data_IF_883131006919
#
_entry.id   IF_883131006919
#
_cell.length_a   1.000
_cell.length_b   1.000
_cell.length_c   1.000
_cell.angle_alpha   90.00
_cell.angle_beta   90.00
_cell.angle_gamma   90.00
#
_symmetry.space_group_name_H-M   'P 1'
#
loop_
_entity.id
_entity.type
_entity.pdbx_description
1 polymer ?
#
# COMPACT_ATOMS: atom_id res chain seq x y z
N UNK A 1 -0.34 -13.99 -10.11
CA UNK A 1 0.70 -13.85 -11.34
C UNK A 1 2.21 -13.67 -10.66
N UNK A 2 2.85 -14.65 -11.43
CA UNK A 2 4.24 -14.41 -10.61
C UNK A 2 4.52 -13.17 -10.23
N UNK A 3 4.87 -13.20 -9.12
CA UNK A 3 5.58 -11.36 -8.79
C UNK A 3 6.93 -11.86 -8.23
N UNK A 4 7.38 -12.40 -9.72
CA UNK A 4 9.18 -12.30 -9.78
C UNK A 4 9.74 -10.60 -9.27
N UNK A 5 9.59 -10.72 -7.31
CA UNK A 5 10.25 -9.35 -6.81
C UNK A 5 12.13 -9.27 -7.57
N UNK A 6 12.01 -8.56 -8.42
CA UNK A 6 13.23 -7.94 -9.01
C UNK A 6 14.00 -6.93 -8.09
N UNK A 7 15.25 -7.91 -7.29
CA UNK A 7 16.19 -7.28 -6.38
C UNK A 7 17.75 -6.86 -6.92
N UNK A 8 18.14 -6.25 -6.87
CA UNK A 8 19.35 -5.83 -7.15
C UNK A 8 20.54 -5.41 -6.33
N UNK A 9 21.75 -5.18 -6.14
CA UNK A 9 22.21 -4.35 -5.45
C UNK A 9 23.54 -3.18 -5.88
N UNK A 10 23.32 -2.33 -5.03
CA UNK A 10 23.97 -1.05 -5.22
C UNK A 10 25.21 -0.90 -4.38
N UNK A 11 25.89 -0.23 -4.30
CA UNK A 11 27.04 0.07 -3.91
C UNK A 11 27.16 1.76 -3.50
N UNK A 12 26.39 1.93 -2.19
CA UNK A 12 26.68 3.21 -1.31
C UNK A 12 27.76 4.03 -1.60
N UNK A 13 28.32 5.46 -1.79
CA UNK A 13 29.10 6.26 -1.42
C UNK A 13 29.93 5.44 -0.80
N UNK A 14 29.20 5.00 0.51
CA UNK A 14 30.31 5.01 1.48
C UNK A 14 31.24 3.23 1.02
N UNK A 15 30.84 2.42 -0.06
CA UNK A 15 31.51 1.63 -0.26
C UNK A 15 30.58 0.22 0.31
N UNK A 16 29.24 0.32 1.08
CA UNK A 16 28.84 -0.50 1.69
C UNK A 16 27.43 -1.01 0.70
N UNK A 17 27.38 -2.06 0.87
CA UNK A 17 26.99 -3.30 -0.23
C UNK A 17 24.97 -2.61 0.19
N UNK A 18 24.38 -2.55 -0.71
CA UNK A 18 22.77 -1.96 -0.12
C UNK A 18 22.09 -2.33 -0.99
N UNK A 19 20.98 -3.45 -0.20
CA UNK A 19 20.14 -3.83 -1.36
C UNK A 19 18.99 -3.92 -1.69
N UNK A 20 18.65 -3.28 -3.02
CA UNK A 20 17.41 -2.83 -3.40
C UNK A 20 16.34 -3.39 -3.85
N UNK A 21 15.24 -3.18 -4.09
CA UNK A 21 14.11 -3.76 -4.68
C UNK A 21 13.49 -3.11 -5.25
N UNK A 22 13.37 -3.58 -6.76
CA UNK A 22 12.07 -3.15 -7.79
C UNK A 22 11.24 -2.93 -7.87
N UNK A 23 10.66 -1.65 -7.49
CA UNK A 23 9.35 -0.78 -7.29
C UNK A 23 8.61 -1.19 -8.88
N UNK A 24 9.45 -0.50 -9.85
CA UNK A 24 9.01 0.01 -10.97
C UNK A 24 9.72 0.61 -12.18
N UNK A 25 9.15 0.28 -13.07
CA UNK A 25 10.51 0.64 -14.40
C UNK A 25 9.80 1.05 -15.40
N UNK A 26 10.09 2.59 -15.78
CA UNK A 26 9.63 3.33 -16.75
C UNK A 26 11.01 4.24 -17.92
N UNK A 27 10.42 3.97 -19.03
CA UNK A 27 10.86 4.57 -19.99
C UNK A 27 10.36 6.30 -19.95
N UNK A 28 11.45 6.97 -20.47
CA UNK A 28 11.42 8.35 -20.46
C UNK A 28 12.15 9.00 -21.41
N UNK A 29 12.28 10.01 -22.45
CA UNK A 29 12.66 10.44 -23.58
C UNK A 29 13.37 9.61 -24.06
N UNK A 30 15.08 9.52 -23.75
CA UNK A 30 15.66 8.35 -24.53
C UNK A 30 16.48 8.03 -23.12
N UNK A 31 15.92 7.53 -21.83
CA UNK A 31 16.31 7.06 -20.86
C UNK A 31 15.73 6.18 -20.24
N UNK A 32 15.96 5.42 -19.65
CA UNK A 32 15.13 4.17 -18.50
C UNK A 32 15.11 4.39 -17.24
N UNK A 33 14.34 4.46 -16.58
CA UNK A 33 14.27 5.17 -15.02
C UNK A 33 14.01 3.52 -14.00
N UNK A 34 14.14 3.08 -12.74
CA UNK A 34 14.04 2.28 -11.95
C UNK A 34 14.04 3.21 -10.53
N UNK A 35 12.41 2.85 -10.34
CA UNK A 35 12.46 3.01 -9.20
C UNK A 35 12.63 1.80 -8.36
N UNK A 36 13.02 1.96 -7.31
CA UNK A 36 13.51 1.14 -6.01
C UNK A 36 13.58 1.56 -4.67
N UNK A 37 12.94 0.58 -3.59
CA UNK A 37 13.01 0.95 -2.09
C UNK A 37 13.88 0.01 -1.61
N UNK A 38 14.82 0.92 -0.45
CA UNK A 38 16.22 0.15 0.15
C UNK A 38 15.89 -0.45 1.54
N UNK A 39 16.28 -1.88 1.36
CA UNK A 39 16.14 -2.94 2.29
C UNK A 39 17.01 -2.42 3.70
N UNK A 40 16.51 -2.60 4.69
CA UNK A 40 17.24 -2.29 5.76
C UNK A 40 17.86 -3.16 6.29
N UNK A 41 18.75 -3.39 7.67
CA UNK A 41 19.32 -3.94 7.83
C UNK A 41 19.09 -5.69 8.15
N UNK A 42 17.85 -5.86 8.48
CA UNK A 42 17.19 -6.91 8.70
C UNK A 42 16.14 -7.53 7.27
N UNK A 43 16.46 -6.53 6.00
CA UNK A 43 16.10 -6.81 4.91
C UNK A 43 14.89 -7.00 4.66
N UNK A 44 13.92 -5.55 5.73
CA UNK A 44 12.76 -5.43 5.23
C UNK A 44 12.56 -3.83 4.38
N UNK A 45 11.72 -4.35 3.49
CA UNK A 45 11.25 -2.28 2.95
C UNK A 45 11.34 -1.08 3.92
N UNK A 46 11.98 0.12 3.69
CA UNK A 46 11.62 1.06 4.30
C UNK A 46 10.44 1.63 3.79
N UNK A 47 9.28 1.74 4.25
CA UNK A 47 7.70 2.97 3.64
C UNK A 47 8.60 4.07 3.51
N UNK A 48 7.93 4.77 2.75
CA UNK A 48 8.32 6.31 2.20
C UNK A 48 9.82 6.23 1.33
N UNK A 49 11.00 5.43 1.38
CA UNK A 49 11.96 5.82 1.35
C UNK A 49 12.45 5.07 0.01
N UNK A 50 11.87 5.67 -1.65
CA UNK A 50 11.62 5.44 -2.64
C UNK A 50 13.15 6.29 -3.32
N UNK A 51 13.87 5.60 -3.55
CA UNK A 51 14.67 5.88 -4.70
C UNK A 51 14.59 5.79 -6.10
N UNK A 52 15.50 6.66 -7.04
CA UNK A 52 15.41 6.42 -8.26
C UNK A 52 16.77 6.32 -8.93
N UNK A 53 16.92 5.49 -9.92
CA UNK A 53 18.04 5.78 -11.01
C UNK A 53 17.94 5.59 -12.29
N UNK A 54 18.84 6.22 -13.19
CA UNK A 54 18.60 5.67 -14.84
C UNK A 54 19.67 3.95 -14.63
N UNK A 55 18.91 3.67 -15.98
CA UNK A 55 19.61 2.55 -16.71
C UNK A 55 19.57 2.28 -17.88
N UNK A 56 20.26 1.27 -18.47
CA UNK A 56 20.22 0.93 -19.62
C UNK A 56 20.24 -0.71 -19.79
N UNK A 57 19.43 -1.24 -21.04
CA UNK A 57 19.51 -2.68 -20.91
C UNK A 57 20.44 -3.34 -21.60
N UNK A 58 21.18 -4.28 -21.29
CA UNK A 58 22.11 -5.02 -21.65
C UNK A 58 21.34 -5.48 -22.67
N UNK A 59 21.74 -5.79 -23.77
CA UNK A 59 21.33 -6.36 -25.43
C UNK A 59 21.64 -7.92 -24.98
N UNK A 60 21.86 -8.66 -24.11
CA UNK A 60 22.34 -9.80 -24.47
C UNK A 60 21.73 -11.05 -22.99
N UNK A 61 21.49 -9.97 -22.05
CA UNK A 61 20.12 -10.59 -21.16
C UNK A 61 19.07 -9.85 -21.05
N UNK A 62 18.81 -8.84 -21.15
CA UNK A 62 17.52 -7.53 -20.51
C UNK A 62 18.28 -7.25 -19.02
N UNK A 63 18.79 -7.61 -18.62
CA UNK A 63 19.53 -7.04 -17.19
C UNK A 63 19.58 -5.28 -17.60
N UNK A 64 19.17 -4.87 -15.89
CA UNK A 64 19.46 -3.37 -16.07
C UNK A 64 20.85 -3.33 -16.18
N UNK A 65 21.43 -2.43 -16.60
CA UNK A 65 23.23 -2.26 -16.36
C UNK A 65 23.40 -0.69 -16.44
N UNK A 66 24.21 -0.13 -16.17
CA UNK A 66 24.61 1.31 -16.20
C UNK A 66 24.04 1.93 -15.08
N UNK A 67 23.82 1.44 -13.78
CA UNK A 67 23.46 2.39 -13.05
C UNK A 67 23.36 4.04 -12.86
N UNK A 68 23.03 4.75 -13.06
CA UNK A 68 23.02 6.21 -12.81
C UNK A 68 22.58 6.92 -11.73
N UNK A 69 22.62 7.97 -10.79
CA UNK A 69 22.15 8.79 -10.24
C UNK A 69 21.28 9.72 -10.69
N UNK A 70 20.22 10.10 -10.58
CA UNK A 70 18.88 11.35 -10.86
C UNK A 70 19.80 12.31 -10.81
N UNK A 71 20.25 12.86 -10.98
CA UNK A 71 20.90 14.67 -10.56
C UNK A 71 20.26 16.02 -10.40
N UNK A 72 19.05 15.28 -11.47
CA UNK A 72 18.32 16.93 -12.03
C UNK A 72 17.22 17.04 -11.70
N UNK A 73 16.82 18.52 -11.28
CA UNK A 73 15.44 18.59 -10.97
C UNK A 73 14.10 18.33 -11.68
N UNK A 74 14.52 18.45 -13.25
CA UNK A 74 13.38 18.11 -14.02
C UNK A 74 13.40 16.45 -14.09
N UNK A 75 14.36 15.73 -13.80
CA UNK A 75 13.98 14.29 -13.31
C UNK A 75 13.38 13.71 -12.55
N UNK A 76 13.52 14.56 -11.65
CA UNK A 76 12.70 14.04 -10.50
C UNK A 76 11.18 15.08 -10.73
N UNK A 77 10.94 15.85 -11.09
CA UNK A 77 9.66 16.18 -11.36
C UNK A 77 8.89 15.06 -12.20
N UNK A 78 9.53 14.34 -13.14
CA UNK A 78 9.10 13.16 -13.90
C UNK A 78 8.86 11.95 -13.29
N UNK A 79 9.83 12.07 -12.39
CA UNK A 79 9.68 10.59 -11.34
C UNK A 79 8.23 11.14 -10.12
N UNK A 80 8.60 12.18 -9.96
CA UNK A 80 7.50 12.31 -8.59
C UNK A 80 6.29 12.30 -9.18
N UNK A 81 5.65 12.83 -10.88
CA UNK A 81 4.71 12.80 -11.33
C UNK A 81 4.02 10.88 -11.39
N UNK A 82 5.18 10.28 -11.90
CA UNK A 82 4.93 9.01 -12.27
C UNK A 82 4.64 7.92 -10.42
N UNK A 83 5.32 8.62 -9.78
CA UNK A 83 5.28 8.10 -8.38
C UNK A 83 3.84 8.31 -8.03
N UNK A 84 3.54 9.68 -8.19
CA UNK A 84 2.20 10.00 -7.81
C UNK A 84 0.95 9.21 -8.67
N UNK A 85 1.36 9.04 -9.81
CA UNK A 85 0.44 8.19 -10.36
C UNK A 85 0.32 6.66 -10.26
N UNK A 86 1.46 5.95 -9.73
CA UNK A 86 1.38 4.89 -9.43
C UNK A 86 1.07 4.77 -7.86
N UNK A 87 1.17 5.82 -6.74
CA UNK A 87 0.81 6.12 -5.99
C UNK A 87 -0.83 6.21 -5.70
N UNK A 88 -1.45 6.73 -6.83
CA UNK A 88 -3.07 6.83 -7.22
C UNK A 88 -3.14 5.20 -7.65
N UNK A 89 -2.61 4.77 -8.42
CA UNK A 89 -3.15 3.59 -8.44
C UNK A 89 -2.77 2.34 -7.77
N UNK A 90 -2.01 2.53 -6.50
CA UNK A 90 -1.73 1.78 -5.32
C UNK A 90 -1.86 2.20 -3.96
N UNK A 91 -2.47 3.37 -3.83
CA UNK A 91 -2.99 3.67 -2.57
C UNK A 91 -4.62 3.32 -3.02
N UNK A 92 -5.07 2.03 -2.30
CA UNK A 92 -6.28 1.96 -2.52
C UNK A 92 -6.91 3.66 -1.89
N UNK A 93 -7.73 4.35 -2.84
CA UNK A 93 -8.61 5.02 -2.37
C UNK A 93 -8.94 5.16 -1.05
N UNK A 94 -9.06 5.80 0.22
CA UNK A 94 -9.52 5.20 1.43
C UNK A 94 -10.98 5.38 1.43
N UNK A 95 -11.26 3.59 1.49
CA UNK A 95 -12.51 3.12 0.86
C UNK A 95 -13.83 3.83 1.74
N UNK A 96 -14.61 4.72 1.40
CA UNK A 96 -14.93 5.59 2.52
C UNK A 96 -16.64 5.24 2.35
N UNK A 97 -17.30 4.37 3.46
CA UNK A 97 -17.95 3.62 3.79
C UNK A 97 -19.31 5.65 4.38
N UNK A 98 -20.57 4.94 4.26
CA UNK A 98 -21.61 5.63 4.34
C UNK A 98 -22.39 4.99 5.87
N UNK A 99 -21.66 4.88 6.72
CA UNK A 99 -22.87 4.48 8.33
C UNK A 99 -23.32 4.83 8.58
N UNK A 100 -25.01 4.48 8.88
CA UNK A 100 -26.18 5.17 9.77
C UNK A 100 -26.08 4.65 11.07
N UNK A 101 -25.88 5.81 11.96
CA UNK A 101 -25.87 5.79 13.57
C UNK A 101 -26.99 5.36 13.92
N UNK A 102 -27.41 5.34 15.66
CA UNK A 102 -28.77 5.08 16.00
C UNK A 102 -29.48 6.29 15.96
N UNK A 103 -28.84 7.53 15.82
CA UNK A 103 -29.64 8.36 15.67
C UNK A 103 -30.21 9.04 14.32
N UNK A 104 -29.93 8.18 13.15
CA UNK A 104 -30.71 8.42 11.98
C UNK A 104 -29.97 9.09 11.38
N UNK A 105 -28.52 9.23 11.47
CA UNK A 105 -27.75 10.36 10.90
C UNK A 105 -26.75 9.57 10.13
N UNK A 106 -26.25 9.89 8.76
CA UNK A 106 -25.47 9.47 8.41
C UNK A 106 -24.13 9.95 8.41
N UNK A 107 -23.04 9.15 8.97
CA UNK A 107 -21.64 9.46 9.28
C UNK A 107 -20.79 8.65 8.07
N UNK A 108 -19.83 9.46 7.39
CA UNK A 108 -18.68 8.94 6.35
C UNK A 108 -17.71 8.02 7.29
N UNK A 109 -17.05 6.94 6.89
CA UNK A 109 -16.32 6.46 7.92
C UNK A 109 -14.95 5.93 6.71
N UNK A 110 -13.95 5.60 7.15
CA UNK A 110 -13.07 5.66 6.09
C UNK A 110 -12.39 4.11 6.73
N UNK A 111 -12.27 2.97 5.66
CA UNK A 111 -12.56 1.33 5.53
C UNK A 111 -11.11 1.64 6.26
N UNK A 112 -10.44 0.84 7.52
CA UNK A 112 -9.04 0.82 8.04
C UNK A 112 -8.65 -0.69 7.34
N UNK A 113 -9.63 -1.63 7.24
CA UNK A 113 -9.24 -3.14 6.89
C UNK A 113 -10.49 -3.73 6.71
N UNK A 114 -10.25 -5.13 5.85
CA UNK A 114 -11.22 -5.92 5.26
C UNK A 114 -10.59 -6.75 5.61
N UNK A 115 -11.65 -8.24 6.07
CA UNK A 115 -10.82 -9.48 6.07
C UNK A 115 -12.47 -10.84 5.56
N UNK A 116 -11.87 -11.62 5.54
CA UNK A 116 -12.85 -12.43 5.46
C UNK A 116 -12.40 -13.61 6.34
N UNK A 117 -13.75 -14.13 7.35
CA UNK A 117 -13.17 -15.37 8.49
C UNK A 117 -13.51 -16.44 7.78
N UNK A 118 -13.06 -17.27 7.29
CA UNK A 118 -13.58 -18.53 6.94
C UNK A 118 -14.05 -19.53 7.95
N UNK A 119 -13.79 -19.31 9.12
CA UNK A 119 -14.46 -19.93 10.41
C UNK A 119 -16.26 -19.78 10.58
N UNK A 120 -16.10 -18.15 10.71
CA UNK A 120 -17.60 -17.94 10.13
C UNK A 120 -18.03 -17.84 8.83
N UNK A 121 -17.47 -17.94 7.93
CA UNK A 121 -17.96 -17.94 6.59
C UNK A 121 -18.59 -16.25 6.31
N UNK A 122 -18.27 -15.29 6.88
CA UNK A 122 -18.53 -14.21 6.78
C UNK A 122 -17.35 -12.82 6.39
N UNK A 123 -17.72 -11.60 6.43
CA UNK A 123 -16.54 -10.86 5.77
C UNK A 123 -17.04 -9.78 6.95
N UNK A 124 -15.97 -9.32 7.22
CA UNK A 124 -15.60 -8.03 8.31
C UNK A 124 -14.76 -7.08 8.12
N UNK A 125 -15.12 -5.44 8.36
CA UNK A 125 -14.60 -4.53 8.28
C UNK A 125 -14.21 -3.53 9.42
N UNK A 126 -13.09 -3.44 9.26
CA UNK A 126 -13.08 -2.16 10.87
C UNK A 126 -13.07 -0.18 9.96
N UNK A 127 -13.49 0.14 10.65
CA UNK A 127 -13.75 1.28 10.07
C UNK A 127 -13.60 2.69 11.35
N UNK A 128 -13.04 3.71 11.01
CA UNK A 128 -12.87 4.65 12.00
C UNK A 128 -13.64 6.41 11.01
N UNK A 129 -14.70 7.10 11.83
CA UNK A 129 -15.35 8.50 11.44
C UNK A 129 -14.26 9.06 10.77
N UNK A 130 -14.66 9.62 9.35
CA UNK A 130 -13.79 10.45 8.96
C UNK A 130 -13.79 11.82 8.95
N UNK A 131 -12.60 11.86 10.10
CA UNK A 131 -13.15 13.51 11.40
C UNK A 131 -11.72 13.82 10.83
N UNK A 132 -11.52 15.13 11.16
CA UNK A 132 -9.67 15.77 11.54
C UNK A 132 -9.30 15.35 12.76
N UNK A 133 -9.81 14.58 13.59
CA UNK A 133 -9.40 14.37 14.47
C UNK A 133 -8.20 13.30 14.40
N UNK A 134 -6.96 13.66 15.09
CA UNK A 134 -5.94 12.47 15.04
C UNK A 134 -6.22 10.88 14.95
N UNK A 135 -5.63 10.31 14.63
CA UNK A 135 -5.55 9.05 14.41
C UNK A 135 -6.17 7.85 15.70
N UNK A 136 -4.99 8.12 16.51
CA UNK A 136 -5.31 7.59 17.69
C UNK A 136 -6.24 8.23 19.03
N UNK A 137 -7.50 9.21 18.76
CA UNK A 137 -8.40 9.87 19.01
C UNK A 137 -9.37 9.75 18.46
N UNK A 138 -9.34 8.56 17.17
CA UNK A 138 -10.73 8.11 17.06
C UNK A 138 -11.04 6.91 17.31
N UNK A 139 -12.29 6.40 17.38
CA UNK A 139 -13.02 5.15 17.75
C UNK A 139 -12.68 4.62 16.65
N UNK A 140 -12.09 2.87 16.69
CA UNK A 140 -12.03 1.96 15.87
C UNK A 140 -13.44 1.04 15.74
N UNK A 141 -14.95 1.44 14.67
CA UNK A 141 -15.36 0.30 14.60
C UNK A 141 -15.59 -1.14 14.17
N UNK A 142 -16.15 -1.87 14.49
CA UNK A 142 -16.55 -3.01 13.35
C UNK A 142 -17.58 -3.36 13.02
N UNK A 143 -17.76 -3.82 11.91
CA UNK A 143 -19.10 -4.88 11.65
C UNK A 143 -19.23 -5.66 10.81
N UNK A 144 -20.07 -6.67 10.53
CA UNK A 144 -19.67 -7.48 9.33
C UNK A 144 -20.03 -6.94 8.13
N UNK A 145 -19.84 -7.46 7.10
CA UNK A 145 -20.38 -6.80 5.40
C UNK A 145 -20.54 -7.63 4.63
N UNK A 146 -21.50 -7.34 3.68
CA UNK A 146 -21.63 -8.36 2.55
C UNK A 146 -21.11 -7.50 1.07
N UNK A 147 -19.74 -8.25 0.86
CA UNK A 147 -18.62 -8.20 -0.31
C UNK A 147 -19.52 -7.87 -1.66
N UNK A 148 -20.28 -6.79 -2.65
CA UNK A 148 -21.02 -7.03 -3.68
C UNK A 148 -19.55 -7.79 -4.73
N UNK A 149 -20.10 -7.85 -6.16
CA UNK A 149 -19.57 -8.50 -7.16
C UNK A 149 -18.31 -7.89 -7.61
N UNK A 150 -17.58 -7.01 -7.38
CA UNK A 150 -17.06 -6.40 -7.64
C UNK A 150 -15.55 -6.05 -6.40
N UNK A 151 -16.14 -6.56 -5.50
CA UNK A 151 -15.40 -6.33 -3.85
C UNK A 151 -15.94 -5.65 -3.20
N UNK A 152 -16.71 -4.53 -3.33
CA UNK A 152 -16.73 -3.45 -2.62
C UNK A 152 -17.98 -3.85 -1.77
N UNK A 153 -18.17 -2.90 -0.26
CA UNK A 153 -19.18 -3.07 1.09
C UNK A 153 -20.58 -2.59 -0.04
N UNK A 154 -21.43 -3.58 0.02
CA UNK A 154 -22.76 -3.29 -0.15
C UNK A 154 -23.78 -3.02 0.72
N UNK A 155 -23.71 -3.67 2.20
CA UNK A 155 -24.08 -3.60 2.98
C UNK A 155 -23.45 -3.83 4.42
N UNK A 156 -23.54 -3.15 5.61
CA UNK A 156 -23.39 -3.15 7.05
C UNK A 156 -23.80 -4.38 7.92
N UNK A 157 -23.66 -5.56 8.17
CA UNK A 157 -24.89 -5.79 9.22
C UNK A 157 -23.47 -5.77 10.88
N UNK A 158 -24.21 -5.41 12.26
CA UNK A 158 -24.33 -5.58 13.27
C UNK A 158 -23.37 -7.57 13.90
N UNK A 159 -22.27 -7.39 14.01
CA UNK A 159 -21.63 -8.66 15.11
C UNK A 159 -22.95 -8.77 15.97
N UNK A 160 -23.12 -10.42 15.97
CA UNK A 160 -23.99 -10.73 16.85
C UNK A 160 -23.52 -10.97 17.93
N UNK A 161 -22.60 -11.62 17.98
CA UNK A 161 -21.86 -12.83 18.61
C UNK A 161 -20.69 -12.86 19.31
N UNK A 162 -20.29 -13.30 20.52
CA UNK A 162 -19.06 -12.82 20.99
C UNK A 162 -17.96 -13.26 20.71
N UNK A 163 -17.91 -14.57 20.06
CA UNK A 163 -16.77 -15.31 19.47
C UNK A 163 -16.68 -14.76 18.09
N UNK A 164 -17.59 -13.82 17.36
CA UNK A 164 -17.05 -13.01 16.00
C UNK A 164 -16.32 -12.08 17.00
N UNK A 165 -16.55 -11.14 18.02
CA UNK A 165 -16.36 -10.20 18.29
C UNK A 165 -14.50 -9.92 18.85
N UNK A 166 -14.78 -11.67 19.67
CA UNK A 166 -13.12 -12.34 19.91
C UNK A 166 -11.99 -12.18 18.54
N UNK A 167 -12.58 -12.69 17.64
CA UNK A 167 -12.15 -12.93 17.05
C UNK A 167 -11.43 -11.35 15.49
N UNK A 168 -12.33 -10.45 15.62
CA UNK A 168 -12.09 -9.41 15.41
C UNK A 168 -11.27 -8.68 15.84
N UNK A 169 -11.20 -8.95 17.29
CA UNK A 169 -10.38 -8.19 18.45
C UNK A 169 -8.98 -8.69 18.03
N UNK A 170 -9.15 -9.78 17.52
CA UNK A 170 -7.20 -10.87 17.93
C UNK A 170 -6.92 -10.05 16.64
N UNK A 171 -7.39 -9.62 15.44
CA UNK A 171 -7.40 -9.38 14.45
C UNK A 171 -6.52 -8.00 14.55
N UNK A 172 -7.38 -6.95 15.18
CA UNK A 172 -7.35 -5.61 15.51
C UNK A 172 -5.70 -5.23 16.41
N UNK A 173 -5.69 -6.46 17.19
CA UNK A 173 -4.12 -6.41 18.03
C UNK A 173 -3.10 -6.82 17.08
N UNK A 174 -3.38 -7.42 16.25
CA UNK A 174 -2.63 -7.90 14.90
C UNK A 174 -2.25 -6.59 14.13
N UNK A 175 -2.64 -5.90 13.75
CA UNK A 175 -2.55 -4.32 12.82
C UNK A 175 -1.38 -3.79 13.74
#
# INVERSE_FOLDING_TARGET
MNEETQEFMIIDENGKEQRCHVVFTFDAEDKSYVLFSLLDANGEEIPGDLSAMTFDYDDNNGEMTNLQPVETDAEWEMINEVVLTLLDEFEEEPQLITVTNEDGADQVCEVIHTFASEQFGKSYVLYVPATDEPMDEREIFASQYLAGIDGSIEELLPIETDEEWVYVEDILNEL
#
